data_IF_941641942402
#
_entry.id   IF_941641942402
#
_cell.length_a   1.000
_cell.length_b   1.000
_cell.length_c   1.000
_cell.angle_alpha   90.00
_cell.angle_beta   90.00
_cell.angle_gamma   90.00
#
_symmetry.space_group_name_H-M   'P 1'
#
loop_
_entity.id
_entity.type
_entity.pdbx_description
1 polymer ?
#
# COMPACT_ATOMS: atom_id res chain seq x y z
N UNK A 1 -20.49 -28.37 29.74
CA UNK A 1 -19.60 -27.15 29.30
C UNK A 1 -19.36 -26.63 28.22
N UNK A 2 -19.75 -25.53 27.77
CA UNK A 2 -19.57 -25.45 26.38
C UNK A 2 -18.10 -24.44 26.38
N UNK A 3 -16.84 -24.76 25.58
CA UNK A 3 -16.21 -24.27 25.50
C UNK A 3 -16.30 -23.40 24.21
N UNK A 4 -16.75 -21.89 24.62
CA UNK A 4 -16.41 -20.95 23.36
C UNK A 4 -15.11 -20.85 22.84
N UNK A 5 -15.29 -21.58 21.68
CA UNK A 5 -13.97 -21.21 20.84
C UNK A 5 -13.37 -20.19 20.72
N UNK A 6 -12.77 -19.47 21.59
CA UNK A 6 -11.81 -18.30 21.01
C UNK A 6 -10.83 -18.34 19.97
N UNK A 7 -11.88 -17.66 18.77
CA UNK A 7 -10.87 -17.15 18.11
C UNK A 7 -9.49 -17.26 18.09
N UNK A 8 -8.84 -17.70 17.81
CA UNK A 8 -7.02 -17.59 17.71
C UNK A 8 -6.85 -16.37 17.53
N UNK A 9 -6.00 -15.23 18.07
CA UNK A 9 -5.48 -14.47 17.88
C UNK A 9 -4.88 -13.95 16.48
N UNK A 10 -4.31 -15.26 16.15
CA UNK A 10 -3.75 -14.95 14.36
C UNK A 10 -4.66 -14.80 13.55
N UNK A 11 -5.87 -15.69 13.56
CA UNK A 11 -7.09 -15.18 12.66
C UNK A 11 -7.13 -13.70 12.50
N UNK A 12 -7.74 -13.24 13.82
CA UNK A 12 -7.89 -11.67 13.68
C UNK A 12 -6.69 -11.01 13.30
N UNK A 13 -5.53 -10.97 13.32
CA UNK A 13 -4.10 -10.82 12.61
C UNK A 13 -4.29 -10.90 10.86
N UNK A 14 -4.40 -12.00 10.64
CA UNK A 14 -4.40 -12.21 9.29
C UNK A 14 -5.67 -11.61 8.31
N UNK A 15 -6.87 -11.71 9.53
CA UNK A 15 -8.52 -11.09 8.52
C UNK A 15 -8.27 -9.15 8.58
N UNK A 16 -6.99 -8.12 9.41
CA UNK A 16 -7.01 -7.33 9.20
C UNK A 16 -6.16 -7.05 7.97
N UNK A 17 -4.72 -8.09 8.28
CA UNK A 17 -3.95 -7.50 7.34
C UNK A 17 -4.71 -7.76 5.94
N UNK A 18 -4.94 -8.68 5.82
CA UNK A 18 -5.62 -8.99 4.08
C UNK A 18 -6.24 -7.81 4.03
N UNK A 19 -7.49 -7.14 4.92
CA UNK A 19 -8.15 -6.52 4.83
C UNK A 19 -7.41 -4.97 4.37
N UNK A 20 -6.18 -4.53 5.14
CA UNK A 20 -5.66 -3.46 4.94
C UNK A 20 -4.53 -3.30 3.08
N UNK A 21 -4.63 -5.13 2.99
CA UNK A 21 -3.78 -5.04 1.45
C UNK A 21 -4.78 -4.79 0.39
N UNK A 22 -6.14 -5.29 0.89
CA UNK A 22 -6.81 -5.40 -0.28
C UNK A 22 -7.31 -3.88 -0.33
N UNK A 23 -7.64 -2.94 1.00
CA UNK A 23 -8.05 -1.64 0.58
C UNK A 23 -6.95 -0.93 -0.08
N UNK A 24 -5.69 -1.51 0.36
CA UNK A 24 -4.34 -0.18 -0.27
C UNK A 24 -4.35 -0.56 -1.69
N UNK A 25 -4.78 -2.39 -2.29
CA UNK A 25 -4.32 -2.35 -3.68
C UNK A 25 -6.13 -1.97 -4.10
N UNK A 26 -6.87 -1.11 -3.46
CA UNK A 26 -8.22 -1.00 -4.07
C UNK A 26 -7.94 0.46 -4.41
N UNK A 27 -7.39 1.29 -3.47
CA UNK A 27 -6.95 2.27 -3.56
C UNK A 27 -5.82 2.62 -4.47
N UNK A 28 -5.44 2.34 -4.96
CA UNK A 28 -3.83 2.23 -5.70
C UNK A 28 -3.96 1.90 -7.05
N UNK A 29 -5.34 1.33 -7.33
CA UNK A 29 -6.35 1.05 -8.72
C UNK A 29 -7.15 1.85 -9.06
N UNK A 30 -7.59 2.71 -7.89
CA UNK A 30 -8.15 4.29 -8.84
C UNK A 30 -7.97 4.83 -9.32
N UNK A 31 -6.93 5.45 -9.59
CA UNK A 31 -6.65 6.29 -10.95
C UNK A 31 -7.13 5.93 -12.11
N UNK A 32 -6.34 4.75 -12.20
CA UNK A 32 -7.01 4.03 -13.27
C UNK A 32 -8.33 3.83 -14.08
N UNK A 33 -9.11 3.68 -13.17
CA UNK A 33 -10.74 3.98 -13.28
C UNK A 33 -11.21 5.39 -13.06
N UNK A 34 -10.34 6.36 -12.25
CA UNK A 34 -10.64 7.57 -12.76
C UNK A 34 -9.82 8.59 -13.77
N UNK A 35 -9.31 8.08 -14.88
CA UNK A 35 -8.66 8.67 -16.20
C UNK A 35 -9.99 9.41 -16.52
N UNK A 36 -10.87 9.01 -17.49
CA UNK A 36 -12.38 9.66 -17.72
C UNK A 36 -12.33 10.64 -16.98
N UNK A 37 -12.94 10.44 -15.75
CA UNK A 37 -13.58 11.55 -15.11
C UNK A 37 -12.54 13.13 -14.50
N UNK A 38 -11.03 12.20 -14.62
CA UNK A 38 -9.79 13.41 -14.50
C UNK A 38 -9.63 14.21 -15.76
N UNK A 39 -9.91 13.33 -16.74
CA UNK A 39 -10.15 13.88 -18.33
C UNK A 39 -11.07 15.02 -18.42
N UNK A 40 -11.80 14.47 -18.31
CA UNK A 40 -13.07 15.54 -17.88
C UNK A 40 -13.09 16.69 -17.11
N UNK A 41 -12.99 16.65 -16.03
CA UNK A 41 -12.87 17.58 -14.74
C UNK A 41 -11.61 18.48 -15.00
N UNK A 42 -10.63 17.98 -15.54
CA UNK A 42 -9.39 18.82 -15.64
C UNK A 42 -9.16 18.97 -16.90
N UNK A 43 -9.73 18.42 -17.69
CA UNK A 43 -8.69 18.66 -18.75
C UNK A 43 -7.05 18.16 -19.35
N UNK A 44 -7.11 17.02 -18.18
CA UNK A 44 -5.55 16.27 -18.28
C UNK A 44 -5.38 15.43 -19.54
N UNK A 45 -4.26 15.18 -20.33
CA UNK A 45 -4.06 14.15 -21.10
C UNK A 45 -4.36 13.10 -20.47
N UNK A 46 -4.67 11.57 -21.02
CA UNK A 46 -4.62 10.37 -20.37
C UNK A 46 -2.91 10.20 -20.20
N UNK A 47 -1.99 10.64 -21.15
CA UNK A 47 -0.67 10.35 -21.35
C UNK A 47 -0.26 10.56 -19.42
N UNK A 48 -0.59 12.37 -19.35
CA UNK A 48 -0.14 12.49 -17.77
C UNK A 48 -0.49 11.73 -16.45
N UNK A 49 -1.77 11.45 -16.86
CA UNK A 49 -2.26 10.19 -15.13
C UNK A 49 -1.70 8.85 -15.76
N UNK A 50 -1.68 8.46 -16.96
CA UNK A 50 -1.10 7.37 -17.17
C UNK A 50 0.45 7.01 -16.62
N UNK A 51 0.69 8.51 -17.07
CA UNK A 51 2.30 8.65 -16.34
C UNK A 51 2.68 8.40 -14.52
N UNK A 52 1.40 8.78 -13.99
CA UNK A 52 1.41 9.40 -12.77
C UNK A 52 1.03 7.35 -12.45
N UNK A 53 0.41 6.92 -12.75
CA UNK A 53 0.55 5.38 -12.67
C UNK A 53 1.55 4.39 -12.74
N UNK A 54 2.13 4.82 -14.08
CA UNK A 54 3.12 3.88 -14.16
C UNK A 54 4.15 4.18 -12.91
N UNK A 55 4.57 5.65 -12.78
CA UNK A 55 5.49 5.88 -11.52
C UNK A 55 5.00 5.41 -10.44
N UNK A 56 3.92 5.08 -10.19
CA UNK A 56 3.35 4.68 -8.39
C UNK A 56 3.66 2.93 -9.06
N UNK A 57 3.56 2.16 -9.99
CA UNK A 57 3.76 1.15 -10.22
C UNK A 57 5.18 0.41 -10.46
N UNK A 58 5.93 1.21 -10.66
CA UNK A 58 8.05 1.31 -10.57
C UNK A 58 8.31 1.73 -8.90
N UNK A 59 8.05 2.72 -8.90
CA UNK A 59 7.94 2.84 -7.06
C UNK A 59 7.07 1.50 -6.06
N UNK A 60 6.53 1.44 -6.57
CA UNK A 60 5.71 -0.03 -5.39
C UNK A 60 6.64 -1.05 -5.60
N UNK A 61 7.25 -1.36 -6.77
CA UNK A 61 8.44 -2.49 -7.32
C UNK A 61 9.70 -2.26 -6.38
N UNK A 62 10.16 -0.77 -6.79
CA UNK A 62 11.61 -0.69 -6.40
C UNK A 62 11.29 -0.32 -4.72
N UNK A 63 10.24 -0.17 -3.66
CA UNK A 63 10.46 0.15 -2.68
C UNK A 63 10.68 -1.25 -2.01
N UNK A 64 9.66 -2.09 -2.81
CA UNK A 64 10.37 -3.53 -1.92
C UNK A 64 11.13 -4.06 -1.47
N UNK A 65 12.51 -4.03 -1.61
CA UNK A 65 13.80 -4.54 -1.28
C UNK A 65 14.20 -3.23 -0.30
N UNK A 66 14.35 -2.04 0.00
CA UNK A 66 14.29 -1.19 0.99
C UNK A 66 12.93 -1.56 2.39
N UNK A 67 12.01 -1.94 2.38
CA UNK A 67 11.37 -2.12 3.08
C UNK A 67 11.45 -3.28 3.82
N UNK A 68 11.91 -4.05 3.16
CA UNK A 68 12.78 -5.50 3.97
C UNK A 68 14.25 -5.21 4.74
N UNK A 69 14.74 -4.17 4.11
CA UNK A 69 15.93 -3.37 5.05
C UNK A 69 15.54 -2.92 6.31
N UNK A 70 14.04 -2.18 6.20
CA UNK A 70 13.81 -1.01 6.97
C UNK A 70 13.16 -1.91 8.10
N UNK A 71 12.57 -3.05 7.96
CA UNK A 71 12.15 -3.62 8.47
C UNK A 71 13.16 -4.77 9.78
N UNK A 72 14.09 -4.59 8.79
CA UNK A 72 15.38 -5.45 10.50
C UNK A 72 15.92 -4.40 11.27
N UNK A 73 15.56 -2.54 11.05
CA UNK A 73 16.27 -1.83 12.12
C UNK A 73 15.31 -1.33 12.70
N UNK A 74 13.82 -1.68 12.21
CA UNK A 74 12.81 -0.64 12.86
C UNK A 74 11.51 -2.02 13.11
N UNK A 75 10.92 -1.45 14.19
CA UNK A 75 9.71 -2.28 14.32
C UNK A 75 8.65 -2.60 13.58
N UNK A 76 8.10 -3.58 13.03
CA UNK A 76 6.79 -3.64 11.87
C UNK A 76 5.69 -2.82 12.20
N UNK A 77 5.27 -2.39 13.81
CA UNK A 77 4.75 -1.36 13.42
C UNK A 77 5.10 -0.20 13.39
N UNK A 78 5.84 0.22 13.44
CA UNK A 78 6.62 1.59 12.88
C UNK A 78 6.61 1.77 11.84
N UNK A 79 6.95 0.78 10.97
CA UNK A 79 7.25 0.68 9.66
C UNK A 79 5.93 0.93 8.93
N UNK A 80 4.69 0.17 9.36
CA UNK A 80 3.40 0.67 9.01
C UNK A 80 2.42 1.20 9.46
N UNK A 81 2.67 2.15 10.36
CA UNK A 81 2.24 3.55 11.00
C UNK A 81 2.93 4.13 10.04
N UNK A 82 4.12 4.72 9.72
CA UNK A 82 4.86 5.17 9.03
C UNK A 82 4.32 5.29 7.88
N UNK A 83 3.85 4.50 6.70
CA UNK A 83 3.91 3.67 5.78
C UNK A 83 2.12 3.99 5.59
N UNK A 84 1.32 4.06 6.78
CA UNK A 84 -0.04 4.53 6.87
C UNK A 84 -0.35 5.93 6.40
N UNK A 85 0.62 6.40 7.43
CA UNK A 85 0.63 7.77 7.39
C UNK A 85 1.05 8.84 6.10
N UNK A 86 2.15 7.81 5.60
CA UNK A 86 2.06 8.10 4.29
C UNK A 86 1.25 8.35 2.89
N UNK A 87 0.65 6.99 3.19
CA UNK A 87 -0.64 7.30 2.08
C UNK A 87 -1.92 8.30 2.45
N UNK A 88 -1.67 8.21 3.75
CA UNK A 88 -3.16 9.11 3.95
C UNK A 88 -2.91 10.76 3.83
N UNK A 89 -1.81 10.97 4.01
CA UNK A 89 -1.14 12.36 3.58
C UNK A 89 -1.05 12.52 1.96
N UNK A 90 -0.28 11.74 1.59
CA UNK A 90 -0.37 11.59 0.14
C UNK A 90 -2.25 11.64 -0.60
N UNK A 91 -3.16 10.75 0.03
CA UNK A 91 -4.21 10.75 -0.04
C UNK A 91 -5.21 12.03 0.20
N UNK A 92 -4.82 12.67 1.31
CA UNK A 92 -5.46 13.90 1.72
C UNK A 92 -5.22 15.24 0.28
N UNK A 93 -3.78 15.04 0.02
CA UNK A 93 -2.90 16.11 -0.52
C UNK A 93 -3.86 16.37 -1.89
N UNK A 94 -4.48 15.10 -2.30
CA UNK A 94 -4.44 14.81 -4.00
C UNK A 94 -6.22 15.48 -3.99
N UNK A 95 -7.04 15.90 -2.82
CA UNK A 95 -8.08 16.72 -2.94
C UNK A 95 -7.72 18.30 -3.09
N UNK A 96 -6.45 19.05 -2.75
CA UNK A 96 -6.23 19.94 -3.37
C UNK A 96 -5.14 19.94 -4.80
N UNK A 97 -4.56 19.10 -5.51
CA UNK A 97 -4.49 19.31 -6.40
C UNK A 97 -4.95 19.73 -7.56
N UNK A 98 -4.49 20.74 -8.75
CA UNK A 98 -4.70 21.48 -9.82
C UNK A 98 -3.75 21.10 -10.69
N UNK A 99 -2.60 20.54 -10.57
CA UNK A 99 -1.69 20.50 -12.09
C UNK A 99 -1.24 18.87 -12.10
N UNK A 100 -1.28 18.23 -13.23
CA UNK A 100 -0.83 16.68 -13.57
C UNK A 100 0.68 16.38 -12.89
N UNK A 101 1.27 17.06 -12.84
CA UNK A 101 2.50 16.97 -11.80
C UNK A 101 2.18 16.66 -10.67
N UNK A 102 1.19 17.45 -10.12
CA UNK A 102 0.85 16.77 -8.32
C UNK A 102 0.16 15.45 -8.23
N UNK A 103 -0.34 15.56 -9.35
CA UNK A 103 -0.94 13.66 -9.17
C UNK A 103 0.30 12.19 -9.35
N UNK A 104 1.33 13.15 -10.52
CA UNK A 104 2.42 12.27 -10.47
C UNK A 104 3.53 12.29 -8.95
N UNK A 105 3.67 13.41 -8.40
CA UNK A 105 3.95 13.19 -6.85
C UNK A 105 3.33 13.15 -6.04
N UNK A 106 1.90 12.77 -5.65
CA UNK A 106 1.34 12.57 -4.68
C UNK A 106 0.87 11.34 -4.86
N UNK A 107 0.35 10.55 -5.93
CA UNK A 107 -0.15 9.58 -6.26
C UNK A 107 1.09 8.99 -6.96
N UNK A 108 1.85 8.88 -7.92
CA UNK A 108 2.72 8.09 -7.95
C UNK A 108 4.40 7.82 -7.51
N UNK A 109 4.44 9.39 -6.67
CA UNK A 109 5.48 8.83 -5.72
C UNK A 109 5.08 8.33 -4.11
N UNK A 110 4.53 9.31 -3.58
CA UNK A 110 3.92 9.71 -1.72
C UNK A 110 3.51 7.74 -1.70
N UNK A 111 1.92 7.67 -2.84
CA UNK A 111 1.44 6.54 -2.45
C UNK A 111 1.79 5.41 -2.80
N UNK A 112 2.88 5.59 -3.79
CA UNK A 112 3.60 4.13 -4.66
C UNK A 112 4.02 3.74 -3.43
N UNK A 113 5.49 4.20 -2.79
CA UNK A 113 6.53 4.17 -2.35
C UNK A 113 5.59 4.05 -0.85
N UNK A 114 4.43 4.58 -0.06
CA UNK A 114 3.68 3.84 0.89
C UNK A 114 3.00 2.30 1.02
N UNK A 115 2.39 2.31 -0.30
CA UNK A 115 1.83 1.04 -0.36
C UNK A 115 3.12 -0.05 -0.64
N UNK A 116 4.03 0.23 -1.00
CA UNK A 116 4.73 -1.22 -1.70
C UNK A 116 5.66 -0.89 -0.48
N UNK A 117 6.00 0.06 0.34
CA UNK A 117 6.32 -0.70 1.71
C UNK A 117 5.47 -1.46 2.87
N UNK A 118 4.06 -1.29 2.52
CA UNK A 118 3.19 -2.14 3.54
C UNK A 118 3.45 -3.58 2.89
N UNK A 119 3.15 -3.63 1.54
CA UNK A 119 2.99 -5.29 1.04
C UNK A 119 3.88 -6.42 1.18
N UNK A 120 5.14 -5.61 1.45
CA UNK A 120 5.97 -6.80 2.06
C UNK A 120 6.01 -6.74 2.89
N UNK A 121 6.32 -5.89 4.14
CA UNK A 121 6.41 -5.65 5.80
C UNK A 121 4.88 -6.75 5.87
N UNK A 122 3.88 -6.78 5.50
CA UNK A 122 3.08 -7.69 5.42
C UNK A 122 3.04 -9.23 5.44
N UNK A 123 3.62 -9.51 4.12
CA UNK A 123 4.02 -10.72 3.10
C UNK A 123 5.03 -11.27 4.19
N UNK A 124 6.20 -11.10 4.71
CA UNK A 124 6.99 -11.03 5.50
C UNK A 124 7.11 -11.45 6.68
N UNK A 125 5.98 -10.76 7.33
CA UNK A 125 5.88 -11.16 8.75
C UNK A 125 4.68 -12.08 8.73
N UNK A 126 3.35 -12.56 8.02
CA UNK A 126 2.76 -13.72 7.82
C UNK A 126 3.65 -14.66 7.22
N UNK A 127 5.18 -14.73 6.66
CA UNK A 127 5.84 -16.09 6.74
C UNK A 127 6.38 -16.42 7.59
N UNK A 128 6.96 -15.13 8.41
CA UNK A 128 7.94 -15.43 9.51
C UNK A 128 7.70 -16.24 10.77
N UNK A 129 5.91 -15.68 10.77
CA UNK A 129 5.07 -16.14 11.79
C UNK A 129 4.56 -17.41 11.33
N UNK A 130 4.21 -17.79 10.69
CA UNK A 130 3.48 -19.15 10.29
C UNK A 130 3.96 -20.19 9.26
N UNK A 131 4.99 -20.17 9.30
CA UNK A 131 5.67 -21.48 8.60
C UNK A 131 7.28 -21.37 9.72
N UNK A 132 7.53 -21.10 10.87
CA UNK A 132 8.50 -21.48 11.34
C UNK A 132 8.74 -23.20 11.63
N UNK A 133 7.48 -23.68 11.45
CA UNK A 133 7.74 -25.17 11.65
C UNK A 133 8.11 -26.19 10.49
N UNK A 134 7.69 -25.57 8.91
CA UNK A 134 8.27 -26.33 8.16
C UNK A 134 9.39 -25.25 6.80
N UNK A 135 10.15 -24.85 7.38
CA UNK A 135 11.59 -24.53 6.58
C UNK A 135 12.25 -25.59 6.14
N UNK A 136 11.26 -25.89 4.44
CA UNK A 136 12.42 -26.70 4.08
C UNK A 136 11.61 -27.63 3.01
N UNK A 137 10.37 -27.21 2.07
CA UNK A 137 10.04 -27.62 1.31
C UNK A 137 9.86 -26.44 0.09
#
# INVERSE_FOLDING_TARGET
>A
MNKKQKVHPAWIAVAITWLTLVASAGYRSAPSVLIVPLEDAFGWSRDQISLAISVNILLYGLTAPFAAALKERFTVRKVVMTALATVSTGAFLTIFMTAPWQLVLLWGVVVGMGTGSMALVFAATIASRWFLQRRGL
#
